data_IF_087374926022
#
_entry.id   IF_087374926022
#
_cell.length_a   1.000
_cell.length_b   1.000
_cell.length_c   1.000
_cell.angle_alpha   90.00
_cell.angle_beta   90.00
_cell.angle_gamma   90.00
#
_symmetry.space_group_name_H-M   'P 1'
#
loop_
_entity.id
_entity.type
_entity.pdbx_description
1 polymer ?
#
# COMPACT_ATOMS: atom_id res chain seq x y z
N UNK A 1 22.78 4.63 7.50
CA UNK A 1 23.13 4.18 5.95
C UNK A 1 22.24 3.56 5.57
N UNK A 2 21.79 3.68 4.84
CA UNK A 2 20.59 2.79 4.00
C UNK A 2 20.71 1.39 3.92
N UNK A 3 20.24 0.33 4.63
CA UNK A 3 20.82 -1.11 4.49
C UNK A 3 21.70 -1.62 3.43
N UNK A 4 22.36 -1.63 3.27
CA UNK A 4 23.59 -2.15 2.21
C UNK A 4 22.95 -2.38 1.19
N UNK A 5 22.36 -1.29 0.56
CA UNK A 5 21.59 -0.85 -0.74
C UNK A 5 22.32 0.70 -1.45
N UNK A 6 22.64 0.68 -2.94
CA UNK A 6 22.78 1.91 -3.66
C UNK A 6 21.60 3.26 -3.27
N UNK A 7 20.71 3.13 -2.72
CA UNK A 7 19.35 3.61 -2.62
C UNK A 7 19.37 4.49 -1.46
N UNK A 8 19.07 5.43 -1.67
CA UNK A 8 19.01 6.73 -1.07
C UNK A 8 17.63 7.10 -0.23
N UNK A 9 16.87 6.04 0.00
CA UNK A 9 15.62 5.39 1.02
C UNK A 9 15.82 4.19 1.58
N UNK A 10 15.07 3.35 2.65
CA UNK A 10 14.55 2.53 3.23
C UNK A 10 13.76 1.66 2.33
N UNK A 11 14.52 1.12 1.54
CA UNK A 11 13.31 -0.03 0.49
C UNK A 11 12.93 -1.34 1.34
N UNK A 12 11.78 -1.30 1.57
CA UNK A 12 11.34 -2.46 1.92
C UNK A 12 11.24 -4.10 1.97
N UNK A 13 12.02 -4.27 0.53
CA UNK A 13 12.81 -5.46 -0.01
C UNK A 13 13.96 -5.63 0.68
N UNK A 14 15.04 -4.66 1.13
CA UNK A 14 16.22 -4.54 1.99
C UNK A 14 15.84 -4.43 3.00
N UNK A 15 14.54 -3.92 3.65
CA UNK A 15 14.37 -3.98 5.29
C UNK A 15 14.31 -5.94 5.33
N UNK A 16 13.41 -6.05 4.33
CA UNK A 16 13.04 -7.78 5.02
C UNK A 16 14.08 -8.81 4.31
N UNK A 17 15.14 -8.47 3.60
CA UNK A 17 16.49 -9.15 3.51
C UNK A 17 17.33 -8.87 4.75
N UNK A 18 17.08 -7.84 5.56
CA UNK A 18 18.17 -7.79 7.09
C UNK A 18 17.12 -8.31 7.85
N UNK A 19 16.02 -8.24 7.92
CA UNK A 19 15.53 -9.01 9.11
C UNK A 19 15.22 -10.75 9.17
N UNK A 20 15.22 -11.12 7.81
CA UNK A 20 14.98 -12.46 7.47
C UNK A 20 16.71 -13.03 6.94
N UNK A 21 17.25 -12.68 6.56
CA UNK A 21 19.52 -12.90 6.35
C UNK A 21 18.50 -13.28 4.96
N UNK A 22 17.81 -13.70 4.30
CA UNK A 22 17.02 -13.62 2.96
C UNK A 22 16.19 -13.06 1.94
N UNK A 23 16.19 -13.22 0.48
CA UNK A 23 14.76 -13.09 -0.14
C UNK A 23 13.55 -13.54 0.38
N UNK A 24 12.60 -12.37 0.21
CA UNK A 24 12.01 -12.29 1.02
C UNK A 24 10.36 -11.33 0.04
N UNK A 25 9.31 -12.36 -0.94
CA UNK A 25 8.60 -11.63 -1.29
C UNK A 25 7.07 -11.51 -0.59
N UNK A 26 6.04 -11.00 -1.47
CA UNK A 26 5.17 -10.72 -1.21
C UNK A 26 4.45 -12.09 -1.60
N UNK A 27 3.12 -12.74 -1.24
CA UNK A 27 2.41 -13.77 -2.23
C UNK A 27 1.02 -12.82 -2.10
N UNK A 28 0.55 -12.49 -3.53
CA UNK A 28 -0.82 -11.15 -3.29
C UNK A 28 -2.29 -12.45 -3.04
N UNK A 29 -2.52 -12.39 -2.38
CA UNK A 29 -3.89 -13.45 -1.80
C UNK A 29 -5.51 -12.54 -2.24
N UNK A 30 -5.79 -13.71 -3.03
CA UNK A 30 -8.05 -12.98 -2.70
C UNK A 30 -8.40 -14.22 -2.11
N UNK A 31 -8.87 -13.73 -1.17
CA UNK A 31 -10.33 -14.36 -0.13
C UNK A 31 -11.50 -14.12 -0.81
N UNK A 32 -11.78 -13.05 -1.15
CA UNK A 32 -13.25 -12.61 -1.82
C UNK A 32 -13.81 -12.04 -0.94
N UNK A 33 -13.01 -10.87 -0.12
CA UNK A 33 -13.34 -9.71 0.34
C UNK A 33 -14.57 -8.69 -0.51
N UNK A 34 -15.45 -7.79 0.19
CA UNK A 34 -15.84 -6.74 -0.38
C UNK A 34 -15.12 -5.47 0.35
N UNK A 35 -15.89 -4.68 -0.06
CA UNK A 35 -15.83 -2.82 0.27
C UNK A 35 -17.05 -2.15 0.88
N UNK A 36 -17.26 -1.90 1.68
CA UNK A 36 -18.87 -1.60 2.33
C UNK A 36 -18.90 0.30 1.27
N UNK A 37 -17.77 0.36 1.07
CA UNK A 37 -17.85 1.79 -0.22
C UNK A 37 -18.58 1.10 -1.35
N UNK A 38 -18.66 -0.06 -1.88
CA UNK A 38 -19.23 -0.68 -2.78
C UNK A 38 -20.37 -1.41 -2.98
N UNK A 39 -20.73 -2.21 -1.71
CA UNK A 39 -21.60 -3.03 -1.19
C UNK A 39 -23.23 -2.17 -0.82
N UNK A 40 -23.00 -1.03 -0.86
CA UNK A 40 -24.38 -0.32 -0.33
C UNK A 40 -24.06 -0.20 1.39
N UNK A 41 -23.42 -0.38 1.90
CA UNK A 41 -23.07 -0.40 3.25
C UNK A 41 -23.22 1.09 3.56
N UNK A 42 -22.10 1.62 3.10
CA UNK A 42 -21.64 3.08 3.23
C UNK A 42 -21.95 3.71 2.04
N UNK A 43 -21.78 3.25 0.64
CA UNK A 43 -21.96 3.87 -0.63
C UNK A 43 -21.89 3.14 -1.79
N UNK A 44 -21.94 2.93 -3.03
CA UNK A 44 -22.66 2.26 -3.94
C UNK A 44 -21.48 2.68 -5.27
N UNK A 45 -20.64 2.28 -5.63
CA UNK A 45 -19.53 1.99 -6.44
C UNK A 45 -18.29 2.15 -6.62
N UNK A 46 -17.62 2.59 -4.87
CA UNK A 46 -16.59 2.65 -4.49
C UNK A 46 -15.72 4.23 -4.52
N UNK A 47 -14.88 3.81 -4.13
CA UNK A 47 -14.01 5.20 -4.80
C UNK A 47 -13.73 5.20 -6.17
N UNK A 48 -13.76 6.67 -6.52
CA UNK A 48 -13.89 7.10 -8.09
C UNK A 48 -12.45 6.27 -8.94
N UNK A 49 -11.31 5.77 -8.58
CA UNK A 49 -9.96 5.20 -9.21
C UNK A 49 -9.90 3.77 -8.61
N UNK A 50 -11.05 2.94 -8.38
CA UNK A 50 -10.82 1.65 -7.82
C UNK A 50 -11.95 0.93 -8.67
N UNK A 51 -11.27 -0.01 -9.86
CA UNK A 51 -11.82 -1.03 -10.70
C UNK A 51 -12.37 -1.92 -10.00
N UNK A 52 -13.47 -2.75 -10.29
CA UNK A 52 -14.20 -3.96 -10.27
C UNK A 52 -13.51 -4.95 -9.90
N UNK A 53 -12.35 -5.04 -10.26
CA UNK A 53 -11.32 -6.23 -9.36
C UNK A 53 -10.71 -5.67 -7.76
N UNK A 54 -11.20 -4.49 -7.42
CA UNK A 54 -10.80 -3.95 -6.57
C UNK A 54 -9.02 -3.42 -5.87
N UNK A 55 -8.84 -2.47 -7.19
CA UNK A 55 -7.59 -2.13 -6.90
C UNK A 55 -6.04 -2.90 -7.05
N UNK A 56 -6.34 -3.19 -8.46
CA UNK A 56 -4.80 -4.08 -9.29
C UNK A 56 -4.67 -5.49 -8.22
N UNK A 57 -5.60 -6.31 -8.11
CA UNK A 57 -5.23 -7.67 -7.36
C UNK A 57 -5.02 -8.25 -8.58
N UNK A 58 -3.59 -8.42 -8.90
CA UNK A 58 -2.89 -9.90 -9.71
C UNK A 58 -2.88 -10.77 -8.73
N UNK A 59 -4.23 -11.00 -8.01
CA UNK A 59 -3.97 -12.03 -6.98
C UNK A 59 -5.02 -13.55 -7.95
N UNK A 60 -4.54 -14.18 -7.91
CA UNK A 60 -5.06 -15.50 -8.13
C UNK A 60 -6.90 -15.53 -8.11
N UNK A 61 -7.07 -16.08 -8.66
CA UNK A 61 -8.57 -16.36 -9.54
C UNK A 61 -9.28 -16.86 -7.91
N UNK A 62 -10.04 -16.06 -7.45
CA UNK A 62 -10.60 -16.46 -5.76
C UNK A 62 -11.23 -17.80 -6.27
N UNK A 63 -11.39 -18.92 -7.00
CA UNK A 63 -11.72 -19.66 -7.01
C UNK A 63 -10.93 -21.26 -6.84
N UNK A 64 -9.74 -20.37 -6.06
CA UNK A 64 -8.91 -21.50 -5.07
C UNK A 64 -8.90 -21.24 -4.01
N UNK A 65 -8.52 -22.18 -2.88
CA UNK A 65 -8.26 -21.99 -1.69
C UNK A 65 -7.11 -21.09 -1.21
N UNK A 66 -6.91 -20.52 -0.43
CA UNK A 66 -6.32 -19.58 0.19
C UNK A 66 -4.93 -20.44 0.29
N UNK A 67 -4.62 -21.51 0.50
CA UNK A 67 -3.70 -22.74 1.08
C UNK A 67 -2.99 -22.87 -0.69
N UNK A 68 -3.77 -23.05 -1.22
CA UNK A 68 -3.21 -23.31 -2.77
C UNK A 68 -2.76 -22.16 -3.20
N UNK A 69 -3.34 -21.17 -3.41
CA UNK A 69 -2.82 -19.57 -4.16
C UNK A 69 -1.50 -19.35 -2.80
N UNK A 70 -1.09 -19.46 -2.17
CA UNK A 70 0.14 -19.54 -0.67
C UNK A 70 1.39 -20.67 -2.09
N UNK A 71 0.83 -21.81 -1.95
CA UNK A 71 1.34 -22.91 -2.67
C UNK A 71 1.93 -22.33 -3.78
N UNK A 72 0.70 -22.02 -4.46
CA UNK A 72 1.07 -21.83 -5.94
C UNK A 72 2.46 -20.72 -6.79
N UNK A 73 1.82 -19.26 -5.74
CA UNK A 73 2.44 -18.35 -5.39
C UNK A 73 3.98 -18.16 -5.11
N UNK A 74 4.16 -19.45 -3.73
CA UNK A 74 5.48 -19.65 -3.32
C UNK A 74 6.63 -20.38 -3.98
N UNK A 75 5.69 -21.40 -5.11
CA UNK A 75 6.42 -22.06 -5.92
C UNK A 75 6.96 -21.10 -7.13
N UNK A 76 6.28 -20.25 -7.68
CA UNK A 76 6.29 -19.32 -8.55
C UNK A 76 7.45 -18.30 -8.47
N UNK A 77 7.64 -17.72 -7.19
CA UNK A 77 8.45 -16.58 -6.94
C UNK A 77 9.83 -17.42 -7.00
N UNK A 78 9.48 -18.38 -6.19
CA UNK A 78 10.70 -19.57 -5.92
C UNK A 78 11.28 -19.49 -7.51
N UNK A 79 11.14 -20.20 -8.54
CA UNK A 79 11.22 -20.51 -9.57
C UNK A 79 11.98 -19.28 -10.23
N UNK A 80 10.85 -18.38 -9.84
CA UNK A 80 11.24 -16.75 -11.02
C UNK A 80 12.42 -15.72 -10.47
N UNK A 81 12.30 -16.05 -8.96
CA UNK A 81 13.42 -14.89 -7.87
C UNK A 81 14.61 -15.54 -7.48
N UNK A 82 13.90 -16.86 -7.02
CA UNK A 82 15.08 -17.26 -6.00
C UNK A 82 14.24 -16.88 -4.67
N UNK A 83 13.13 -17.08 -4.52
CA UNK A 83 12.62 -16.33 -2.92
C UNK A 83 12.87 -17.48 -1.99
N UNK A 84 12.98 -17.26 -0.45
CA UNK A 84 13.14 -18.38 0.19
C UNK A 84 12.24 -17.89 1.20
N UNK A 85 11.94 -17.05 1.30
CA UNK A 85 10.66 -16.85 2.39
C UNK A 85 9.17 -15.64 2.19
N UNK A 86 8.38 -16.08 2.43
CA UNK A 86 7.31 -15.42 2.43
C UNK A 86 6.33 -14.73 3.07
N UNK A 87 5.84 -13.32 2.67
CA UNK A 87 4.72 -12.62 3.46
C UNK A 87 3.49 -12.91 2.78
N UNK A 88 2.64 -13.63 3.32
CA UNK A 88 1.21 -13.54 2.75
C UNK A 88 0.36 -12.13 2.63
N UNK A 89 -0.23 -11.86 1.38
CA UNK A 89 -0.46 -10.34 1.45
C UNK A 89 -1.71 -10.37 1.16
N UNK A 90 -2.66 -9.17 1.95
CA UNK A 90 -4.15 -9.93 1.39
C UNK A 90 -4.51 -8.17 0.64
N UNK A 91 -4.40 -8.28 -0.26
CA UNK A 91 -4.60 -6.66 -1.06
C UNK A 91 -6.11 -6.48 -1.40
N UNK A 92 -6.77 -7.42 -2.25
CA UNK A 92 -8.34 -6.86 -2.33
C UNK A 92 -8.93 -6.57 -1.90
N UNK A 93 -9.71 -5.10 -2.11
CA UNK A 93 -10.48 -4.86 -1.40
C UNK A 93 -10.27 -4.76 0.33
N UNK A 94 -11.14 -4.85 1.41
CA UNK A 94 -11.06 -4.48 2.59
C UNK A 94 -10.99 -5.49 3.07
N UNK A 95 -9.68 -5.98 3.45
CA UNK A 95 -9.95 -7.86 4.08
C UNK A 95 -9.82 -7.90 5.43
N UNK A 96 -10.19 -7.07 6.46
CA UNK A 96 -10.62 -7.06 7.40
C UNK A 96 -12.57 -7.45 7.46
N UNK A 97 -13.32 -6.94 6.53
CA UNK A 97 -14.38 -6.72 6.30
C UNK A 97 -14.80 -8.21 5.80
N UNK A 98 -15.41 -8.68 7.45
CA UNK A 98 -15.65 -10.18 7.75
C UNK A 98 -16.16 -10.21 9.05
N UNK A 99 -16.88 -11.35 9.91
CA UNK A 99 -16.51 -11.62 11.13
C UNK A 99 -15.26 -11.76 11.59
N UNK A 100 -14.75 -12.18 12.66
CA UNK A 100 -13.84 -12.41 13.44
C UNK A 100 -13.43 -14.07 13.27
N UNK A 101 -14.23 -14.49 13.64
CA UNK A 101 -14.18 -16.09 13.47
C UNK A 101 -13.49 -16.47 12.03
N UNK A 102 -14.36 -16.09 10.63
CA UNK A 102 -14.10 -16.00 9.73
C UNK A 102 -12.91 -15.40 9.17
N UNK A 103 -12.31 -14.12 9.56
CA UNK A 103 -11.16 -13.82 9.82
C UNK A 103 -9.78 -15.10 9.86
N UNK A 104 -9.83 -14.95 11.24
CA UNK A 104 -9.42 -16.40 12.12
C UNK A 104 -8.96 -17.32 10.96
N UNK A 105 -10.29 -18.34 10.65
CA UNK A 105 -10.01 -19.23 9.32
C UNK A 105 -9.04 -18.50 8.54
N UNK A 106 -9.14 -17.88 7.41
CA UNK A 106 -8.77 -17.26 6.42
C UNK A 106 -7.33 -17.03 6.77
N UNK A 107 -6.60 -15.97 7.93
CA UNK A 107 -5.49 -15.91 7.93
C UNK A 107 -4.53 -16.80 8.39
N UNK A 108 -5.17 -18.05 9.33
CA UNK A 108 -4.46 -19.28 9.81
C UNK A 108 -4.34 -20.19 8.29
N UNK A 109 -5.13 -19.92 7.38
CA UNK A 109 -4.91 -20.45 6.12
C UNK A 109 -3.61 -19.89 5.22
N UNK A 110 -3.52 -18.79 5.52
CA UNK A 110 -2.52 -18.68 4.72
C UNK A 110 -1.26 -18.13 5.69
N UNK A 111 -1.01 -18.69 6.40
CA UNK A 111 0.18 -18.85 7.69
C UNK A 111 0.69 -20.26 7.51
N UNK A 112 -0.13 -21.14 6.97
CA UNK A 112 0.26 -22.72 7.07
C UNK A 112 1.14 -23.23 6.36
N UNK A 113 1.74 -22.53 5.64
CA UNK A 113 2.95 -23.02 4.81
C UNK A 113 4.51 -22.28 5.15
N UNK A 114 5.44 -23.34 5.46
CA UNK A 114 6.38 -23.71 6.05
C UNK A 114 7.71 -22.52 6.19
N UNK A 115 7.44 -21.83 4.90
CA UNK A 115 8.86 -21.00 4.30
C UNK A 115 7.36 -19.11 4.46
N UNK A 116 6.38 -19.32 4.79
CA UNK A 116 5.68 -18.07 5.24
C UNK A 116 6.15 -17.49 6.60
N UNK A 117 6.61 -16.45 6.37
CA UNK A 117 7.31 -15.62 7.90
C UNK A 117 6.44 -14.34 8.37
N UNK A 118 5.37 -14.05 7.54
CA UNK A 118 4.61 -13.19 8.07
C UNK A 118 3.50 -12.84 6.98
N UNK A 119 2.66 -11.74 7.77
CA UNK A 119 1.31 -11.66 6.99
C UNK A 119 1.01 -10.43 7.41
N UNK A 120 0.21 -9.69 5.74
CA UNK A 120 0.35 -8.62 5.45
C UNK A 120 -1.27 -7.81 5.03
N UNK A 121 -1.89 -7.17 5.71
CA UNK A 121 -3.57 -7.41 5.60
C UNK A 121 -3.87 -5.63 5.18
N UNK A 122 -4.24 -5.57 3.57
CA UNK A 122 -4.95 -4.62 2.78
C UNK A 122 -5.61 -3.84 3.61
N UNK A 123 -6.51 -3.18 3.95
CA UNK A 123 -7.78 -3.14 4.70
C UNK A 123 -8.05 -1.10 4.52
N UNK A 124 -9.44 -0.65 4.96
CA UNK A 124 -9.91 0.67 5.12
C UNK A 124 -9.65 0.62 6.92
N UNK A 125 -9.58 1.71 6.96
CA UNK A 125 -9.82 2.68 8.32
C UNK A 125 -10.97 2.29 9.28
N UNK A 126 -12.11 2.47 8.66
CA UNK A 126 -13.38 2.15 8.89
C UNK A 126 -13.92 0.83 9.08
N UNK A 127 -12.90 -0.26 8.64
CA UNK A 127 -13.04 -1.88 8.41
C UNK A 127 -13.23 -2.81 9.43
N UNK A 128 -12.14 -1.82 10.60
CA UNK A 128 -11.39 -2.37 11.71
C UNK A 128 -12.14 -2.42 13.46
N UNK A 129 -11.53 -2.87 14.06
CA UNK A 129 -12.40 -2.88 15.14
C UNK A 129 -10.84 -3.45 16.36
N UNK A 130 -11.78 -3.46 17.38
CA UNK A 130 -10.68 -4.35 18.88
C UNK A 130 -11.00 -5.59 18.98
N UNK A 131 -11.63 -6.32 18.17
CA UNK A 131 -11.59 -7.82 17.96
C UNK A 131 -10.89 -8.26 16.73
N UNK A 132 -11.22 -7.64 15.95
CA UNK A 132 -9.82 -7.68 15.03
C UNK A 132 -8.40 -7.65 14.87
N UNK A 133 -8.04 -6.41 15.46
CA UNK A 133 -6.73 -6.00 16.28
C UNK A 133 -6.59 -7.05 17.20
N UNK A 134 -7.12 -7.03 18.32
CA UNK A 134 -7.14 -8.84 18.99
C UNK A 134 -6.35 -10.03 18.21
N UNK A 135 -7.09 -10.47 17.04
CA UNK A 135 -7.01 -11.32 16.02
C UNK A 135 -5.82 -10.88 15.51
N UNK A 136 -5.66 -9.51 15.14
CA UNK A 136 -4.43 -9.90 14.22
C UNK A 136 -3.22 -9.47 15.28
N UNK A 137 -3.47 -8.94 16.15
CA UNK A 137 -1.69 -9.01 17.20
C UNK A 137 -1.53 -10.29 18.04
N UNK A 138 -2.81 -11.30 17.82
CA UNK A 138 -2.12 -12.94 18.20
C UNK A 138 -1.12 -13.15 17.16
N UNK A 139 -0.72 -12.81 15.70
CA UNK A 139 0.12 -13.37 15.53
C UNK A 139 1.39 -13.30 14.97
N UNK A 140 1.57 -11.67 15.90
CA UNK A 140 2.83 -10.76 16.03
C UNK A 140 3.96 -11.58 16.33
N UNK A 141 4.26 -12.75 17.48
CA UNK A 141 4.80 -13.03 18.16
C UNK A 141 5.32 -13.75 17.22
N UNK A 142 4.81 -14.84 16.42
CA UNK A 142 5.18 -15.80 15.52
C UNK A 142 5.82 -15.59 14.15
N UNK A 143 5.04 -14.34 13.53
CA UNK A 143 5.32 -13.76 12.39
C UNK A 143 5.19 -12.40 12.29
N UNK A 144 5.96 -12.08 11.25
CA UNK A 144 5.67 -10.47 10.61
C UNK A 144 4.73 -9.85 10.44
N UNK A 145 4.17 -9.17 11.15
CA UNK A 145 2.36 -8.86 11.14
C UNK A 145 2.48 -7.56 10.43
N UNK A 146 1.69 -6.84 9.53
CA UNK A 146 1.11 -5.66 9.20
C UNK A 146 -0.04 -5.60 8.94
N UNK A 147 -0.32 -4.29 8.94
CA UNK A 147 -1.61 -3.74 8.53
C UNK A 147 -1.34 -2.71 7.44
N UNK A 148 -2.14 -2.78 6.50
CA UNK A 148 -1.70 -1.77 5.10
C UNK A 148 -3.09 -1.21 5.03
N UNK A 149 -3.00 0.36 5.53
CA UNK A 149 -4.11 0.97 5.17
C UNK A 149 -4.11 2.00 4.29
N UNK A 150 -5.66 1.67 3.72
CA UNK A 150 -5.71 2.61 2.72
C UNK A 150 -6.15 4.49 2.95
N UNK A 151 -5.18 4.80 3.26
CA UNK A 151 -5.67 6.42 4.14
C UNK A 151 -6.01 7.20 2.54
N UNK A 152 -5.02 7.00 1.60
CA UNK A 152 -4.77 7.57 0.13
C UNK A 152 -4.39 9.35 0.23
N UNK A 153 -4.91 10.01 1.21
CA UNK A 153 -4.15 11.46 1.92
C UNK A 153 -4.99 11.96 3.25
N UNK A 154 -4.74 12.76 3.52
CA UNK A 154 -4.92 13.78 5.01
C UNK A 154 -6.07 14.62 5.07
N UNK A 155 -6.50 14.94 3.76
CA UNK A 155 -7.16 16.32 3.25
C UNK A 155 -8.57 15.69 3.16
N UNK A 156 -9.68 16.30 4.07
CA UNK A 156 -10.74 15.07 4.31
C UNK A 156 -11.67 16.13 3.09
N UNK A 157 -11.02 17.51 1.78
CA UNK A 157 -11.43 17.52 1.03
C UNK A 157 -11.48 16.51 -0.82
N UNK A 158 -10.34 16.06 -0.36
CA UNK A 158 -9.64 15.21 -1.54
C UNK A 158 -10.22 13.99 -0.89
N UNK A 159 -10.20 13.20 0.22
CA UNK A 159 -11.33 12.03 0.77
C UNK A 159 -12.91 12.03 -0.09
N UNK A 160 -13.30 12.82 0.26
CA UNK A 160 -14.52 13.37 -0.22
C UNK A 160 -14.34 13.25 -1.39
N UNK A 161 -13.91 14.01 -2.30
CA UNK A 161 -13.37 13.91 -3.76
C UNK A 161 -13.60 12.89 -5.05
N UNK A 162 -12.46 11.47 -3.93
CA UNK A 162 -12.82 10.53 -4.15
C UNK A 162 -13.68 9.52 -3.70
N UNK A 163 -14.93 10.10 -3.36
CA UNK A 163 -15.68 9.26 -2.68
C UNK A 163 -14.75 8.07 -1.78
N UNK A 164 -14.08 8.35 -1.04
CA UNK A 164 -13.26 7.24 -0.08
C UNK A 164 -14.05 6.58 0.78
N UNK A 165 -15.40 7.62 1.60
CA UNK A 165 -16.36 7.24 2.24
C UNK A 165 -15.38 6.96 3.71
N UNK A 166 -14.85 7.47 4.08
CA UNK A 166 -14.12 8.10 5.66
C UNK A 166 -13.33 9.04 5.90
N UNK A 167 -13.40 9.64 6.60
CA UNK A 167 -12.44 10.97 6.65
C UNK A 167 -11.00 10.81 7.47
N UNK A 168 -9.74 11.19 7.59
CA UNK A 168 -8.96 11.56 8.44
C UNK A 168 -8.76 10.87 10.10
N UNK A 169 -9.62 11.26 10.92
CA UNK A 169 -10.29 11.06 11.97
C UNK A 169 -10.15 9.55 12.56
N UNK A 170 -11.25 9.06 11.33
CA UNK A 170 -11.27 7.35 11.35
C UNK A 170 -10.42 7.12 11.19
N UNK A 171 -9.17 7.08 10.41
CA UNK A 171 -8.03 6.79 9.91
C UNK A 171 -6.92 6.97 11.40
N UNK A 172 -6.86 7.94 12.02
CA UNK A 172 -6.51 8.39 12.92
C UNK A 172 -6.60 7.60 14.50
N UNK A 173 -7.91 7.04 14.56
CA UNK A 173 -8.01 6.34 16.05
C UNK A 173 -7.67 5.05 15.43
N UNK A 174 -7.70 4.30 14.20
CA UNK A 174 -7.57 2.98 13.28
C UNK A 174 -6.17 2.50 14.19
N UNK A 175 -5.44 3.72 13.40
CA UNK A 175 -3.93 3.74 13.67
C UNK A 175 -3.45 3.68 15.09
N UNK A 176 -4.10 4.72 15.94
CA UNK A 176 -3.52 4.33 17.42
C UNK A 176 -3.86 3.43 18.25
N UNK A 177 -5.05 2.66 17.68
CA UNK A 177 -5.41 1.47 18.30
C UNK A 177 -4.43 0.36 17.65
N UNK A 178 -3.95 0.52 16.68
CA UNK A 178 -3.41 -0.85 15.95
C UNK A 178 -2.05 -0.73 16.60
N UNK A 179 -1.23 0.36 16.73
CA UNK A 179 -0.06 1.03 17.18
C UNK A 179 0.31 0.45 18.52
N UNK A 180 -0.86 1.02 19.48
CA UNK A 180 -0.77 0.22 21.08
C UNK A 180 -0.92 -1.11 21.10
N UNK A 181 -1.68 -1.67 19.98
CA UNK A 181 -1.27 -3.32 19.93
C UNK A 181 0.09 -3.71 19.82
N UNK A 182 1.03 -2.77 18.97
CA UNK A 182 2.43 -3.50 18.22
C UNK A 182 2.51 -3.86 17.12
N UNK A 183 1.19 -3.79 16.18
CA UNK A 183 1.24 -4.22 15.26
C UNK A 183 1.97 -3.30 14.43
N UNK A 184 2.74 -3.68 12.92
CA UNK A 184 3.26 -2.34 12.28
C UNK A 184 2.46 -1.92 11.24
N UNK A 185 1.99 -0.61 11.17
CA UNK A 185 1.56 0.07 10.07
C UNK A 185 1.90 0.82 9.13
N UNK A 186 1.43 0.14 8.09
CA UNK A 186 1.66 0.70 6.53
C UNK A 186 0.59 1.42 6.07
N UNK A 187 0.96 2.97 5.30
CA UNK A 187 0.21 4.05 5.00
C UNK A 187 -0.12 3.84 3.64
N UNK A 188 -1.12 3.76 3.02
CA UNK A 188 -0.98 4.13 1.34
C UNK A 188 -1.47 5.32 1.02
N UNK A 189 -1.07 5.90 0.23
CA UNK A 189 -1.05 7.05 -0.01
C UNK A 189 -1.11 7.41 -1.52
N UNK A 190 -2.46 8.60 -2.08
CA UNK A 190 -1.94 8.36 -3.72
C UNK A 190 -1.85 9.83 -4.16
N UNK A 191 -0.82 10.08 -4.88
CA UNK A 191 -0.50 11.19 -5.50
C UNK A 191 -1.38 11.87 -6.48
N UNK A 192 -1.90 13.35 -6.97
CA UNK A 192 -2.35 13.51 -8.28
C UNK A 192 -3.96 13.63 -7.88
N UNK A 193 -4.15 13.51 -6.74
CA UNK A 193 -5.62 13.75 -6.54
C UNK A 193 -6.37 15.17 -6.17
N UNK A 194 -5.62 16.37 -6.94
CA UNK A 194 -5.82 17.92 -6.56
C UNK A 194 -5.36 18.37 -5.99
N UNK A 195 -4.13 17.87 -4.92
CA UNK A 195 -3.58 18.32 -4.21
C UNK A 195 -2.39 18.77 -4.54
N UNK A 196 -2.24 20.40 -3.89
CA UNK A 196 -1.12 20.90 -4.52
C UNK A 196 0.37 20.34 -3.75
N UNK A 197 1.22 20.85 -4.11
CA UNK A 197 2.90 20.20 -3.75
C UNK A 197 2.25 20.23 -1.99
N UNK A 198 2.43 21.57 -1.77
CA UNK A 198 2.62 21.65 -0.11
C UNK A 198 1.50 20.94 0.62
N UNK A 199 0.39 20.77 -0.03
CA UNK A 199 -0.67 19.71 0.78
C UNK A 199 -0.34 17.88 1.20
N UNK A 200 0.33 18.04 -0.35
CA UNK A 200 1.03 16.16 -0.43
C UNK A 200 2.55 16.75 0.74
N UNK A 201 3.63 17.49 1.00
CA UNK A 201 4.20 17.74 1.98
C UNK A 201 3.50 17.87 3.22
N UNK A 202 2.27 18.70 3.52
CA UNK A 202 1.76 18.12 4.78
C UNK A 202 1.50 17.08 5.14
N UNK A 203 1.11 16.23 4.17
CA UNK A 203 0.70 14.60 4.58
C UNK A 203 1.70 13.93 4.85
N UNK A 204 3.21 14.05 4.06
CA UNK A 204 4.58 13.71 4.48
C UNK A 204 4.97 14.18 6.02
N UNK A 205 4.71 15.10 6.88
CA UNK A 205 5.05 16.01 7.72
C UNK A 205 4.09 14.64 9.10
N UNK A 206 2.82 14.99 8.11
CA UNK A 206 1.67 14.38 9.66
C UNK A 206 2.10 13.29 9.56
N UNK A 207 2.00 12.10 8.52
CA UNK A 207 3.03 10.49 8.67
C UNK A 207 3.91 10.66 9.40
N UNK A 208 5.29 11.64 9.68
CA UNK A 208 6.41 12.04 9.64
C UNK A 208 6.14 11.97 11.55
N UNK A 209 5.20 12.66 12.22
CA UNK A 209 5.03 13.28 13.62
C UNK A 209 4.08 12.12 13.55
N UNK A 210 3.01 10.80 13.19
CA UNK A 210 3.00 10.10 14.05
C UNK A 210 3.23 9.17 13.85
N UNK A 211 4.75 8.63 13.19
CA UNK A 211 5.97 7.62 13.21
C UNK A 211 5.56 6.06 13.18
N UNK A 212 4.76 6.50 11.52
CA UNK A 212 4.54 5.51 10.68
C UNK A 212 4.72 4.00 10.12
N UNK A 213 5.24 3.00 10.60
CA UNK A 213 6.40 2.34 10.38
C UNK A 213 6.39 2.02 8.69
N UNK A 214 5.85 2.10 7.78
CA UNK A 214 6.15 1.97 6.46
C UNK A 214 4.79 3.11 5.58
N UNK A 215 5.34 3.73 4.49
CA UNK A 215 4.42 4.12 3.46
C UNK A 215 4.82 3.30 1.97
N UNK A 216 3.85 3.60 1.55
CA UNK A 216 3.37 2.91 0.31
C UNK A 216 2.93 4.05 -0.94
N UNK A 217 3.77 4.64 -1.20
CA UNK A 217 3.17 5.79 -2.75
C UNK A 217 2.76 5.28 -4.12
N UNK A 218 1.35 5.86 -4.70
CA UNK A 218 0.67 5.42 -5.45
C UNK A 218 0.64 7.14 -6.63
N UNK A 219 0.61 6.63 -7.61
CA UNK A 219 -0.04 7.56 -8.89
C UNK A 219 -1.34 7.31 -9.16
N UNK A 220 -1.86 8.18 -8.71
CA UNK A 220 -3.65 7.83 -9.42
C UNK A 220 -3.67 7.86 -10.80
N UNK A 221 -4.10 6.82 -10.95
CA UNK A 221 -4.29 6.77 -12.71
C UNK A 221 -5.87 6.08 -13.26
N UNK A 222 -6.09 6.56 -14.51
CA UNK A 222 -7.43 6.14 -14.77
C UNK A 222 -7.39 4.67 -15.18
N UNK A 223 -8.16 3.86 -15.25
CA UNK A 223 -8.42 2.44 -15.59
C UNK A 223 -9.63 2.76 -16.38
N UNK A 224 -9.71 1.46 -17.37
CA UNK A 224 -10.83 1.05 -17.83
C UNK A 224 -11.68 0.97 -17.32
N UNK A 225 -13.33 1.41 -17.32
CA UNK A 225 -14.58 1.17 -16.21
C UNK A 225 -14.57 2.23 -15.41
N UNK A 226 -13.29 2.45 -14.68
CA UNK A 226 -13.91 3.34 -14.01
C UNK A 226 -14.41 4.91 -13.95
N UNK A 227 -14.72 5.66 -12.80
CA UNK A 227 -15.41 6.73 -12.87
C UNK A 227 -14.18 7.97 -13.64
N UNK A 228 -13.14 7.72 -12.67
CA UNK A 228 -11.93 8.17 -12.81
C UNK A 228 -11.41 8.02 -14.82
N UNK A 229 -11.80 7.22 -15.36
CA UNK A 229 -11.37 7.07 -16.74
C UNK A 229 -12.29 8.34 -17.53
N UNK A 230 -13.86 7.83 -17.07
CA UNK A 230 -14.96 9.13 -17.51
C UNK A 230 -14.76 10.47 -17.39
N UNK A 231 -13.94 11.05 -16.41
CA UNK A 231 -13.55 11.96 -15.83
C UNK A 231 -12.43 12.64 -16.62
N UNK A 232 -11.35 11.66 -16.78
CA UNK A 232 -10.46 12.34 -17.93
C UNK A 232 -10.69 12.25 -19.29
N UNK A 233 -11.44 11.61 -20.16
CA UNK A 233 -12.18 11.71 -21.10
C UNK A 233 -13.14 12.93 -21.46
N UNK A 234 -14.01 13.30 -20.22
CA UNK A 234 -14.23 14.63 -20.22
C UNK A 234 -13.17 15.61 -20.04
N UNK A 235 -12.05 15.39 -19.82
CA UNK A 235 -11.39 16.66 -19.23
C UNK A 235 -12.07 17.47 -18.26
N UNK A 236 -12.43 16.36 -17.18
CA UNK A 236 -12.49 17.16 -15.81
C UNK A 236 -10.76 16.90 -14.83
N UNK A 237 -10.12 16.29 -15.24
CA UNK A 237 -8.83 15.74 -14.90
C UNK A 237 -7.74 16.02 -15.84
N UNK A 238 -6.56 16.40 -15.32
CA UNK A 238 -5.10 16.24 -15.72
C UNK A 238 -4.38 15.29 -14.54
N UNK A 239 -3.38 14.35 -15.18
CA UNK A 239 -2.17 13.87 -14.22
C UNK A 239 -0.96 14.75 -14.63
N UNK A 240 -0.12 14.32 -13.08
CA UNK A 240 1.19 14.46 -13.19
C UNK A 240 1.93 14.12 -14.26
N UNK A 241 2.97 14.87 -14.58
CA UNK A 241 3.72 14.48 -15.51
C UNK A 241 5.02 13.37 -15.12
N UNK A 242 5.60 12.17 -15.51
CA UNK A 242 6.70 11.55 -14.81
C UNK A 242 7.65 12.55 -14.22
N UNK A 243 8.15 13.70 -14.47
CA UNK A 243 8.95 14.17 -13.80
C UNK A 243 8.62 15.02 -12.44
N UNK A 244 7.37 15.54 -12.88
CA UNK A 244 6.72 16.40 -11.64
C UNK A 244 6.48 15.31 -10.51
N UNK A 245 6.13 13.79 -10.78
CA UNK A 245 6.02 12.59 -10.09
C UNK A 245 7.16 12.37 -9.16
N UNK A 246 8.26 12.36 -10.04
CA UNK A 246 9.67 12.06 -9.48
C UNK A 246 10.53 13.30 -8.20
N UNK A 247 9.81 14.21 -9.08
CA UNK A 247 10.22 15.46 -7.79
C UNK A 247 9.55 15.41 -6.44
N UNK A 248 8.21 15.01 -6.93
CA UNK A 248 7.10 15.06 -5.75
C UNK A 248 7.37 14.06 -4.59
N UNK A 249 7.93 12.53 -5.16
CA UNK A 249 8.38 11.39 -4.44
C UNK A 249 9.62 11.87 -3.62
N UNK A 250 10.52 12.30 -4.04
CA UNK A 250 11.42 12.66 -4.11
C UNK A 250 11.40 13.90 -2.54
N UNK A 251 10.72 15.04 -2.71
CA UNK A 251 10.27 15.64 -1.39
C UNK A 251 9.51 15.01 -0.57
N UNK A 252 8.53 14.17 -1.06
CA UNK A 252 7.75 13.55 0.00
C UNK A 252 8.84 12.63 0.87
N UNK A 253 9.73 12.08 0.46
CA UNK A 253 10.19 11.07 1.39
C UNK A 253 11.28 12.15 2.12
N UNK A 254 12.20 13.42 1.58
CA UNK A 254 13.25 13.83 2.75
C UNK A 254 12.45 14.25 3.65
N UNK A 255 11.02 14.41 3.95
CA UNK A 255 10.33 14.26 5.18
C UNK A 255 10.19 13.57 6.01
N UNK A 256 10.05 12.52 5.54
CA UNK A 256 10.15 11.06 6.26
C UNK A 256 11.16 10.28 6.61
N UNK A 257 10.55 9.80 8.49
CA UNK A 257 12.05 9.53 8.71
C UNK A 257 13.09 8.15 8.24
N UNK A 258 14.31 8.10 8.61
CA UNK A 258 14.88 7.31 7.65
C UNK A 258 14.53 5.58 8.56
N UNK A 259 14.28 5.52 8.88
CA UNK A 259 13.62 4.13 9.66
C UNK A 259 12.26 3.52 9.01
N UNK A 260 11.20 4.70 8.60
CA UNK A 260 10.23 4.44 7.96
C UNK A 260 10.51 3.49 6.75
N UNK A 261 9.36 2.86 6.84
CA UNK A 261 10.05 1.50 5.05
C UNK A 261 9.42 1.86 4.23
N UNK A 262 9.78 1.89 3.09
CA UNK A 262 9.07 2.49 1.57
C UNK A 262 8.88 0.99 0.93
N UNK A 263 7.60 1.01 0.89
CA UNK A 263 7.01 -0.44 0.32
C UNK A 263 6.91 -0.45 -0.80
N UNK A 264 6.71 0.76 -1.45
CA UNK A 264 6.41 0.83 -2.71
C UNK A 264 5.94 2.38 -3.14
N UNK A 265 6.75 3.10 -4.43
CA UNK A 265 7.02 4.10 -4.90
C UNK A 265 6.35 4.45 -6.29
N UNK A 266 6.14 3.77 -6.94
CA UNK A 266 4.92 3.45 -8.32
C UNK A 266 3.81 2.40 -8.14
N UNK A 267 2.83 2.55 -8.62
CA UNK A 267 1.76 1.43 -8.84
C UNK A 267 2.44 0.85 -10.25
N UNK A 268 1.95 -0.40 -10.09
CA UNK A 268 1.77 -1.63 -11.57
C UNK A 268 0.13 -0.84 -11.99
N UNK A 269 0.03 -0.06 -13.17
CA UNK A 269 -0.88 -0.30 -14.37
C UNK A 269 -0.36 -1.71 -14.74
N UNK A 270 -1.62 -2.23 -14.98
CA UNK A 270 -2.20 -3.17 -16.14
C UNK A 270 -2.01 -2.85 -17.56
N UNK A 271 -0.99 -2.86 -18.19
CA UNK A 271 -0.91 -1.99 -19.15
C UNK A 271 -1.98 -2.08 -20.37
N UNK A 272 -2.60 -3.18 -20.23
CA UNK A 272 -4.47 -3.57 -20.67
C UNK A 272 -5.23 -2.67 -20.33
N UNK A 273 -5.38 -1.60 -18.97
CA UNK A 273 -6.61 -1.35 -18.83
C UNK A 273 -5.98 0.33 -18.56
N UNK A 274 -4.59 0.81 -18.60
CA UNK A 274 -4.27 1.69 -18.19
C UNK A 274 -4.63 2.54 -18.93
N UNK A 275 -5.52 3.82 -18.94
CA UNK A 275 -5.95 5.01 -19.79
C UNK A 275 -4.81 6.16 -19.91
N UNK A 276 -4.58 6.23 -18.42
CA UNK A 276 -3.66 7.21 -18.32
C UNK A 276 -3.05 7.96 -16.85
N UNK A 277 -2.26 8.06 -16.44
CA UNK A 277 -0.81 8.62 -16.88
C UNK A 277 -0.35 7.35 -17.78
N UNK A 278 0.23 7.64 -19.24
CA UNK A 278 0.86 6.44 -19.76
C UNK A 278 2.38 5.91 -19.13
N UNK A 279 2.72 6.97 -18.70
CA UNK A 279 3.90 6.66 -17.98
C UNK A 279 4.37 5.79 -16.83
N UNK A 280 2.92 5.77 -16.71
CA UNK A 280 3.21 4.33 -15.39
C UNK A 280 3.46 3.16 -16.03
N UNK A 281 3.34 2.53 -17.23
CA UNK A 281 3.78 1.33 -17.84
C UNK A 281 4.80 0.88 -17.82
N UNK A 282 5.99 1.62 -17.19
CA UNK A 282 6.97 1.53 -17.45
C UNK A 282 7.71 2.46 -16.20
N UNK A 283 7.16 1.62 -14.84
CA UNK A 283 7.26 2.03 -13.78
C UNK A 283 9.12 1.53 -13.26
N UNK A 284 9.80 0.98 -13.99
CA UNK A 284 11.35 0.88 -13.77
C UNK A 284 12.02 2.46 -14.29
N UNK A 285 11.10 2.63 -15.42
CA UNK A 285 12.14 4.24 -15.68
C UNK A 285 11.91 5.40 -14.57
N UNK A 286 10.71 5.53 -13.93
CA UNK A 286 10.35 5.73 -12.86
C UNK A 286 10.86 6.13 -11.72
N UNK A 287 10.94 4.80 -11.45
CA UNK A 287 12.33 4.30 -9.96
C UNK A 287 13.56 4.75 -10.27
N UNK A 288 13.95 4.05 -11.65
CA UNK A 288 15.37 4.64 -11.64
C UNK A 288 15.95 6.37 -11.66
N UNK A 289 14.47 6.80 -12.58
CA UNK A 289 14.65 8.60 -12.35
C UNK A 289 14.93 9.36 -11.06
N UNK A 290 13.77 8.14 -10.11
CA UNK A 290 13.79 8.92 -8.65
C UNK A 290 15.17 8.60 -7.89
N UNK A 291 15.89 7.31 -7.87
CA UNK A 291 17.15 7.39 -7.83
C UNK A 291 18.46 8.37 -8.10
N UNK A 292 18.13 8.86 -9.59
CA UNK A 292 19.11 9.52 -10.00
C UNK A 292 18.78 10.91 -9.63
N UNK A 293 17.56 11.34 -9.43
CA UNK A 293 17.26 12.82 -8.52
C UNK A 293 17.08 12.63 -7.22
N UNK A 294 17.75 11.42 -6.58
CA UNK A 294 17.90 11.95 -4.97
C UNK A 294 19.60 11.94 -5.06
N UNK A 295 20.39 11.57 -6.09
CA UNK A 295 22.07 11.74 -6.20
C UNK A 295 22.06 13.00 -7.20
N UNK A 296 21.69 13.90 -7.61
CA UNK A 296 21.63 14.97 -8.01
C UNK A 296 21.19 16.08 -7.34
N UNK A 297 20.33 16.34 -6.45
CA UNK A 297 20.48 16.41 -4.91
C UNK A 297 21.16 16.67 -4.03
N UNK A 298 21.94 15.31 -4.35
CA UNK A 298 22.62 15.16 -2.86
C UNK A 298 21.92 14.48 -1.75
N UNK A 299 20.73 14.28 -2.18
CA UNK A 299 19.61 14.24 -0.93
C UNK A 299 19.21 12.50 -0.39
N UNK A 300 18.59 12.49 0.39
CA UNK A 300 18.16 11.14 1.01
C UNK A 300 16.57 11.51 1.98
N UNK A 301 16.13 10.42 2.15
CA UNK A 301 15.02 9.85 2.74
C UNK A 301 15.13 10.47 4.20
N UNK A 302 14.66 11.67 5.02
CA UNK A 302 14.84 12.41 6.10
C UNK A 302 15.84 13.47 6.05
N UNK A 303 16.48 13.80 4.86
CA UNK A 303 17.47 14.91 4.81
C UNK A 303 16.38 16.54 5.32
N UNK A 304 15.19 16.45 5.32
CA UNK A 304 14.42 17.67 6.13
C UNK A 304 14.04 16.84 7.38
N UNK A 305 13.38 16.10 7.77
CA UNK A 305 13.14 15.41 9.03
C UNK A 305 13.79 15.90 10.08
N UNK A 306 13.21 16.80 11.05
CA UNK A 306 13.84 16.74 12.24
C UNK A 306 13.22 15.83 13.63
N UNK A 307 14.57 15.22 13.99
CA UNK A 307 13.60 14.50 15.09
C UNK A 307 13.93 15.63 16.23
N UNK A 308 12.34 15.11 17.08
CA UNK A 308 11.64 16.28 18.35
C UNK A 308 12.78 15.59 19.64
#
# INVERSE_FOLDING_TARGET
MFNNTDKRYNQYSAHLKNKFGCKVYKITLDAGFSCPNRDGKISTGGCIFCDEGGSFSQAHSNLLSIEEQVKIGAETLKNRFKAQKFMSYFQAYSNTYKPVNELEKIYNSALNHPDVVGISIGTRPDCIDDDKIKLIASYKDNYYTWIEYGLQSIHNKTLERINRGHDFDCFLKAYEKTKESGINVCVHIIFGMWETHDEIMQTAQKLAELGVDGVKIHMLCALDGTKLAKMYENKEISFMDEDEYVQTVCDFLEYLPKETTIHRLAGNGLSSELIAPLWLSKKFDCLNKIDREFIQRNSYQGSKFIYK
#
